data_IF_421479893655
#
_entry.id   IF_421479893655
#
_cell.length_a   1.000
_cell.length_b   1.000
_cell.length_c   1.000
_cell.angle_alpha   90.00
_cell.angle_beta   90.00
_cell.angle_gamma   90.00
#
_symmetry.space_group_name_H-M   'P 1'
#
loop_
_entity.id
_entity.type
_entity.pdbx_description
1 polymer ?
#
# COMPACT_ATOMS: atom_id res chain seq x y z
N UNK A 1 52.28 -26.68 7.84
CA UNK A 1 51.23 -24.97 8.05
C UNK A 1 50.04 -25.14 6.59
N UNK A 2 49.53 -26.30 6.02
CA UNK A 2 48.90 -26.17 5.30
C UNK A 2 47.62 -26.97 5.65
N UNK A 3 47.65 -27.28 6.35
CA UNK A 3 46.33 -28.00 7.19
C UNK A 3 45.28 -27.27 7.64
N UNK A 4 45.68 -26.20 8.59
CA UNK A 4 45.28 -25.90 9.14
C UNK A 4 44.40 -24.56 8.42
N UNK A 5 44.76 -23.88 7.03
CA UNK A 5 43.83 -23.15 6.70
C UNK A 5 43.15 -23.56 5.28
N UNK A 6 43.05 -25.05 5.02
CA UNK A 6 41.41 -25.94 4.89
C UNK A 6 40.61 -26.00 4.99
N UNK A 7 40.68 -25.74 6.79
CA UNK A 7 39.44 -26.00 7.34
C UNK A 7 38.24 -25.24 7.50
N UNK A 8 39.07 -23.47 7.36
CA UNK A 8 37.76 -22.36 7.39
C UNK A 8 37.74 -22.25 5.82
N UNK A 9 38.30 -22.42 4.72
CA UNK A 9 38.01 -22.98 3.35
C UNK A 9 36.40 -23.41 3.30
N UNK A 10 36.59 -24.84 3.94
CA UNK A 10 35.68 -26.07 3.78
C UNK A 10 34.57 -25.60 4.26
N UNK A 11 34.21 -24.79 5.28
CA UNK A 11 33.46 -23.99 6.31
C UNK A 11 33.04 -23.08 5.27
N UNK A 12 33.37 -22.06 5.08
CA UNK A 12 33.27 -21.18 3.80
C UNK A 12 32.55 -21.90 2.79
N UNK A 13 33.17 -22.31 1.99
CA UNK A 13 32.39 -23.43 0.70
C UNK A 13 31.45 -23.81 1.26
N UNK A 14 31.11 -24.63 1.99
CA UNK A 14 29.65 -25.46 2.90
C UNK A 14 29.36 -24.35 3.51
N UNK A 15 29.00 -23.20 3.81
CA UNK A 15 27.75 -21.91 4.29
C UNK A 15 27.26 -21.63 2.83
N UNK A 16 28.39 -21.51 2.00
CA UNK A 16 27.95 -20.52 0.89
C UNK A 16 27.10 -21.37 -0.09
N UNK A 17 27.57 -23.04 -0.14
CA UNK A 17 26.84 -23.83 -0.78
C UNK A 17 25.77 -23.56 -0.37
N UNK A 18 25.28 -24.15 1.11
CA UNK A 18 24.10 -24.38 2.02
C UNK A 18 23.30 -23.22 1.76
N UNK A 19 23.97 -21.91 1.76
CA UNK A 19 23.06 -20.60 1.55
C UNK A 19 22.29 -20.74 -0.19
N UNK A 20 23.10 -21.00 -0.55
CA UNK A 20 23.03 -21.04 -2.37
C UNK A 20 21.18 -22.13 -2.13
N UNK A 21 21.64 -23.34 -1.76
CA UNK A 21 20.66 -24.35 -1.71
C UNK A 21 19.34 -23.55 -0.55
N UNK A 22 20.01 -22.76 0.04
CA UNK A 22 18.38 -22.54 0.84
C UNK A 22 17.19 -21.49 0.22
N UNK A 23 18.36 -20.28 -0.71
CA UNK A 23 17.65 -19.50 -1.68
C UNK A 23 17.00 -19.90 -2.33
N UNK A 24 17.35 -21.40 -3.01
CA UNK A 24 16.65 -22.22 -4.11
C UNK A 24 15.47 -22.62 -3.85
N UNK A 25 15.54 -23.11 -2.12
CA UNK A 25 14.46 -23.62 -2.34
C UNK A 25 12.96 -22.83 -2.18
N UNK A 26 13.69 -21.75 -0.94
CA UNK A 26 12.71 -20.29 -1.45
C UNK A 26 11.53 -20.22 -2.52
N UNK A 27 12.74 -19.83 -3.41
CA UNK A 27 12.24 -19.03 -4.58
C UNK A 27 11.72 -20.06 -4.93
N UNK A 28 11.78 -21.77 -5.02
CA UNK A 28 11.15 -22.99 -6.10
C UNK A 28 9.90 -22.92 -4.60
N UNK A 29 9.80 -22.93 -3.34
CA UNK A 29 8.49 -22.48 -2.65
C UNK A 29 7.50 -21.44 -2.83
N UNK A 30 8.33 -20.43 -3.07
CA UNK A 30 7.22 -19.38 -3.67
C UNK A 30 6.55 -19.32 -5.07
N UNK A 31 7.30 -20.24 -5.66
CA UNK A 31 6.86 -19.98 -7.09
C UNK A 31 5.68 -21.00 -7.18
N UNK A 32 6.00 -22.19 -6.26
CA UNK A 32 4.74 -23.26 -6.39
C UNK A 32 3.27 -22.18 -5.82
N UNK A 33 3.61 -21.48 -4.65
CA UNK A 33 2.43 -20.87 -4.18
C UNK A 33 2.18 -19.80 -5.17
N UNK A 34 2.97 -19.31 -5.28
CA UNK A 34 2.37 -18.34 -7.07
C UNK A 34 1.16 -19.60 -7.92
N UNK A 35 1.73 -20.40 -8.09
CA UNK A 35 1.44 -21.31 -9.31
C UNK A 35 -0.27 -21.80 -8.76
N UNK A 36 0.08 -21.91 -7.77
CA UNK A 36 -1.84 -22.23 -7.12
C UNK A 36 -2.35 -21.24 -6.76
N UNK A 37 -1.77 -20.27 -6.41
CA UNK A 37 -2.71 -18.87 -6.44
C UNK A 37 -3.24 -18.43 -8.02
N UNK A 38 -2.26 -18.70 -8.92
CA UNK A 38 -3.26 -18.41 -10.19
C UNK A 38 -3.94 -19.39 -10.61
N UNK A 39 -3.63 -20.45 -10.50
CA UNK A 39 -5.14 -22.05 -10.77
C UNK A 39 -6.15 -21.71 -9.95
N UNK A 40 -5.68 -21.18 -8.52
CA UNK A 40 -7.21 -20.93 -7.85
C UNK A 40 -8.13 -19.30 -8.72
N UNK A 41 -7.33 -18.91 -9.58
CA UNK A 41 -8.04 -17.60 -9.88
C UNK A 41 -8.46 -17.40 -11.34
N UNK A 42 -7.76 -18.89 -11.87
CA UNK A 42 -7.71 -19.10 -13.23
C UNK A 42 -10.04 -19.98 -12.97
N UNK A 43 -9.57 -20.91 -11.86
CA UNK A 43 -10.84 -21.93 -11.72
C UNK A 43 -11.65 -20.61 -11.25
N UNK A 44 -11.86 -20.00 -10.97
CA UNK A 44 -12.86 -19.03 -10.20
C UNK A 44 -13.39 -18.39 -11.76
N UNK A 45 -12.34 -17.48 -12.69
CA UNK A 45 -12.75 -16.65 -13.78
C UNK A 45 -13.23 -17.70 -14.64
N UNK A 46 -12.63 -19.36 -14.85
CA UNK A 46 -13.59 -19.99 -16.09
C UNK A 46 -14.85 -20.38 -15.23
N UNK A 47 -15.30 -20.71 -14.11
CA UNK A 47 -16.89 -20.99 -13.68
C UNK A 47 -17.67 -19.58 -13.86
N UNK A 48 -17.09 -18.19 -13.99
CA UNK A 48 -17.40 -17.38 -14.03
C UNK A 48 -18.07 -17.37 -15.97
N UNK A 49 -17.31 -17.82 -16.73
CA UNK A 49 -17.44 -17.90 -18.13
C UNK A 49 -18.21 -19.12 -18.29
N UNK A 50 -18.48 -20.66 -18.04
CA UNK A 50 -18.85 -21.44 -18.48
C UNK A 50 -20.26 -22.28 -17.62
N UNK A 51 -21.29 -21.32 -17.15
CA UNK A 51 -22.25 -21.89 -16.88
C UNK A 51 -23.04 -22.33 -17.61
N UNK A 52 -23.16 -23.74 -17.77
CA UNK A 52 -24.41 -24.65 -18.28
C UNK A 52 -25.55 -23.94 -18.11
N UNK A 53 -26.76 -23.76 -19.21
CA UNK A 53 -28.17 -24.01 -18.71
C UNK A 53 -28.77 -24.60 -17.79
N UNK A 54 -28.49 -24.53 -16.77
CA UNK A 54 -29.38 -24.76 -15.40
C UNK A 54 -30.14 -23.99 -14.80
N UNK A 55 -31.48 -24.49 -14.94
CA UNK A 55 -32.86 -23.39 -14.10
C UNK A 55 -32.30 -22.50 -13.24
N UNK A 56 -32.71 -21.38 -13.94
CA UNK A 56 -32.30 -19.77 -12.96
C UNK A 56 -33.00 -19.95 -11.41
N UNK A 57 -32.31 -20.43 -10.66
CA UNK A 57 -32.26 -19.92 -9.24
C UNK A 57 -31.07 -18.96 -9.80
N UNK A 58 -32.00 -17.74 -9.50
CA UNK A 58 -31.17 -16.45 -9.48
C UNK A 58 -30.62 -16.31 -8.24
N UNK A 59 -29.02 -16.67 -8.78
CA UNK A 59 -28.23 -16.22 -7.86
C UNK A 59 -28.13 -15.12 -6.82
N UNK A 60 -29.09 -15.14 -5.94
CA UNK A 60 -29.42 -13.82 -5.05
C UNK A 60 -28.12 -13.32 -3.95
N UNK A 61 -27.20 -13.61 -4.79
CA UNK A 61 -26.10 -13.40 -3.59
C UNK A 61 -25.36 -11.85 -3.81
N UNK A 62 -24.96 -11.21 -3.00
CA UNK A 62 -24.33 -9.66 -3.54
C UNK A 62 -23.38 -10.18 -4.06
N UNK A 63 -22.91 -9.04 -5.05
CA UNK A 63 -21.50 -9.29 -6.31
C UNK A 63 -20.32 -7.87 -4.95
N UNK A 64 -18.97 -8.76 -4.93
CA UNK A 64 -18.39 -7.63 -4.28
C UNK A 64 -17.68 -7.71 -5.86
N UNK A 65 -17.30 -6.58 -6.62
CA UNK A 65 -16.07 -6.35 -7.22
C UNK A 65 -15.05 -6.29 -6.54
N UNK A 66 -13.75 -6.58 -7.10
CA UNK A 66 -12.43 -6.60 -6.28
C UNK A 66 -11.05 -6.12 -7.29
N UNK A 67 -10.79 -4.47 -7.34
CA UNK A 67 -10.11 -4.03 -8.28
C UNK A 67 -8.56 -3.65 -7.51
N UNK A 68 -7.66 -4.15 -8.27
CA UNK A 68 -6.28 -3.37 -8.04
C UNK A 68 -5.31 -4.04 -9.13
N UNK A 69 -3.63 -2.98 -8.99
CA UNK A 69 -3.06 -3.38 -9.87
C UNK A 69 -2.27 -4.60 -9.52
N UNK A 70 -1.84 -5.58 -10.63
CA UNK A 70 -1.25 -6.88 -9.95
C UNK A 70 -1.99 -7.74 -9.47
N UNK A 71 -3.37 -7.84 -9.15
CA UNK A 71 -3.82 -8.83 -8.57
C UNK A 71 -3.34 -10.16 -8.42
N UNK A 72 -2.44 -10.40 -9.20
CA UNK A 72 -1.71 -11.48 -9.62
C UNK A 72 -0.55 -12.05 -8.41
N UNK A 73 -0.57 -11.10 -7.13
CA UNK A 73 0.46 -10.90 -6.53
C UNK A 73 -0.59 -11.79 -5.11
N UNK A 74 -1.07 -11.83 -5.55
CA UNK A 74 -2.35 -12.01 -4.23
C UNK A 74 -2.45 -11.26 -2.43
N UNK A 75 -2.05 -9.54 -3.11
CA UNK A 75 -1.58 -8.83 -2.01
C UNK A 75 -3.74 -8.53 -1.34
N UNK A 76 -4.46 -8.29 -2.08
CA UNK A 76 -6.02 -8.50 -1.85
C UNK A 76 -6.57 -9.73 -1.67
N UNK A 77 -6.02 -10.71 -1.23
CA UNK A 77 -6.58 -12.50 -0.84
C UNK A 77 -7.38 -12.33 0.24
N UNK A 78 -6.59 -11.13 1.26
CA UNK A 78 -7.32 -11.40 2.66
C UNK A 78 -8.96 -10.44 2.07
N UNK A 79 -9.25 -9.29 1.35
CA UNK A 79 -10.33 -8.67 1.30
C UNK A 79 -10.87 -9.68 0.59
N UNK A 80 -11.11 -10.63 -0.77
CA UNK A 80 -11.26 -11.72 -1.11
C UNK A 80 -12.21 -12.86 -0.16
N UNK A 81 -11.63 -13.07 0.97
CA UNK A 81 -11.59 -13.81 1.78
C UNK A 81 -12.92 -13.91 2.75
N UNK A 82 -12.77 -12.14 2.98
CA UNK A 82 -13.38 -11.66 4.13
C UNK A 82 -14.90 -11.28 2.99
N UNK A 83 -15.23 -10.77 2.25
CA UNK A 83 -16.48 -11.04 1.21
C UNK A 83 -16.91 -12.41 0.74
N UNK A 84 -16.35 -13.21 0.67
CA UNK A 84 -16.40 -14.82 0.46
C UNK A 84 -17.03 -15.14 1.37
N UNK A 85 -16.44 -15.16 2.74
CA UNK A 85 -16.99 -15.10 3.98
C UNK A 85 -18.65 -14.68 4.43
N UNK A 86 -18.45 -13.64 4.12
CA UNK A 86 -19.56 -12.37 3.99
C UNK A 86 -20.84 -13.11 2.78
N UNK A 87 -20.53 -14.33 2.19
CA UNK A 87 -21.36 -14.71 0.77
C UNK A 87 -22.00 -13.56 -0.29
N UNK A 88 -20.55 -12.88 -0.45
CA UNK A 88 -20.56 -12.30 -1.39
C UNK A 88 -20.49 -13.46 -2.95
N UNK A 89 -20.75 -13.25 -4.36
CA UNK A 89 -20.09 -13.68 -5.35
C UNK A 89 -19.04 -12.50 -5.24
N UNK A 90 -17.86 -13.09 -6.10
CA UNK A 90 -16.16 -12.13 -6.53
C UNK A 90 -16.31 -12.36 -7.69
N UNK A 91 -16.07 -10.95 -8.16
CA UNK A 91 -15.75 -10.64 -9.41
C UNK A 91 -13.91 -9.81 -8.63
N UNK A 92 -13.17 -10.25 -10.20
CA UNK A 92 -11.87 -9.97 -9.84
C UNK A 92 -11.01 -9.24 -10.90
N UNK A 93 -10.61 -7.99 -10.95
CA UNK A 93 -9.96 -7.48 -11.90
C UNK A 93 -10.83 -6.23 -12.90
N UNK A 94 -10.42 -6.46 -14.24
CA UNK A 94 -11.12 -5.80 -14.99
C UNK A 94 -12.70 -6.19 -15.36
N UNK A 95 -13.24 -5.51 -15.22
CA UNK A 95 -14.76 -6.14 -16.32
C UNK A 95 -15.54 -5.32 -17.08
N UNK A 96 -16.28 -5.93 -17.88
CA UNK A 96 -16.98 -5.37 -18.44
C UNK A 96 -17.86 -4.35 -18.25
N UNK A 97 -17.76 -3.20 -19.42
CA UNK A 97 -19.08 -2.22 -19.25
C UNK A 97 -20.26 -2.55 -18.54
N UNK A 98 -21.37 -1.78 -17.39
CA UNK A 98 -22.51 -2.61 -17.63
C UNK A 98 -22.63 -3.11 -16.66
N UNK A 99 -21.09 -4.28 -16.10
CA UNK A 99 -21.57 -5.23 -14.94
C UNK A 99 -21.91 -4.63 -13.95
N UNK A 100 -22.87 -5.45 -13.13
CA UNK A 100 -23.61 -5.61 -12.18
C UNK A 100 -22.77 -5.78 -11.13
N UNK A 101 -22.66 -4.81 -10.05
CA UNK A 101 -22.51 -5.37 -8.57
C UNK A 101 -22.95 -4.48 -7.75
N UNK A 102 -22.78 -4.73 -6.29
CA UNK A 102 -23.03 -4.14 -4.72
C UNK A 102 -22.01 -3.83 -4.28
N UNK A 103 -21.07 -4.21 -4.54
CA UNK A 103 -19.76 -3.07 -3.72
C UNK A 103 -18.50 -3.27 -4.52
N UNK A 104 -18.21 -2.16 -4.78
CA UNK A 104 -16.68 -2.31 -5.58
C UNK A 104 -16.08 -1.96 -4.39
N UNK A 105 -14.73 -2.95 -4.37
CA UNK A 105 -13.48 -2.83 -3.57
C UNK A 105 -12.40 -2.41 -4.60
N UNK A 106 -11.86 -1.16 -4.45
CA UNK A 106 -10.51 -0.57 -5.07
C UNK A 106 -9.73 -0.37 -4.29
N UNK A 107 -8.23 -1.32 -4.32
CA UNK A 107 -7.10 -0.64 -3.55
C UNK A 107 -6.69 0.38 -4.00
N UNK A 108 -6.42 0.76 -5.63
CA UNK A 108 -5.91 2.46 -6.69
C UNK A 108 -7.06 3.30 -5.92
N UNK A 109 -7.29 4.46 -5.73
CA UNK A 109 -8.16 5.62 -5.88
C UNK A 109 -8.71 5.93 -7.20
N UNK A 110 -10.14 5.81 -6.79
CA UNK A 110 -10.71 5.47 -8.30
C UNK A 110 -11.40 7.18 -9.02
N UNK A 111 -11.38 7.82 -8.49
CA UNK A 111 -12.04 9.03 -8.78
C UNK A 111 -11.22 9.69 -9.91
N UNK A 112 -9.67 9.73 -9.86
CA UNK A 112 -8.68 9.83 -11.10
C UNK A 112 -8.53 8.99 -12.24
N UNK A 113 -9.35 7.94 -12.32
CA UNK A 113 -9.19 7.04 -13.09
C UNK A 113 -10.34 7.05 -14.12
N UNK A 114 -9.34 7.67 -15.35
CA UNK A 114 -10.22 7.84 -16.65
C UNK A 114 -10.97 6.31 -16.92
N UNK A 115 -10.77 5.31 -16.61
CA UNK A 115 -11.38 3.56 -16.93
C UNK A 115 -12.36 3.82 -15.99
N UNK A 116 -12.61 4.28 -14.73
CA UNK A 116 -13.24 4.12 -13.78
C UNK A 116 -14.38 5.27 -13.78
N UNK A 117 -14.16 6.23 -14.73
CA UNK A 117 -15.09 7.44 -14.31
C UNK A 117 -16.86 7.17 -14.96
N UNK A 118 -16.76 5.64 -16.34
CA UNK A 118 -17.89 5.14 -16.64
C UNK A 118 -18.58 4.45 -15.13
N UNK A 119 -18.31 3.84 -14.92
CA UNK A 119 -18.96 3.23 -13.80
C UNK A 119 -19.00 4.35 -12.61
N UNK A 120 -18.41 5.01 -12.18
CA UNK A 120 -18.61 6.18 -10.79
C UNK A 120 -19.69 7.07 -11.46
N UNK A 121 -19.67 7.17 -12.33
CA UNK A 121 -21.16 8.39 -12.98
C UNK A 121 -22.12 7.85 -12.86
N UNK A 122 -22.52 6.75 -13.01
CA UNK A 122 -23.64 5.52 -13.09
C UNK A 122 -24.24 4.97 -11.78
N UNK A 123 -23.20 5.09 -10.65
CA UNK A 123 -23.16 4.79 -9.67
C UNK A 123 -24.77 4.75 -8.98
N UNK A 124 -25.28 3.29 -8.74
CA UNK A 124 -26.77 3.61 -8.09
C UNK A 124 -26.95 3.53 -6.42
N UNK A 125 -27.94 3.88 -5.67
CA UNK A 125 -27.70 4.11 -4.45
C UNK A 125 -27.71 3.20 -3.52
N UNK A 126 -27.68 1.71 -3.92
CA UNK A 126 -27.66 0.91 -3.60
C UNK A 126 -25.92 0.37 -3.46
N UNK A 127 -25.54 0.63 -4.52
CA UNK A 127 -23.79 0.51 -5.03
C UNK A 127 -22.98 1.25 -3.76
N UNK A 128 -22.31 0.50 -3.44
CA UNK A 128 -21.07 0.90 -2.50
C UNK A 128 -19.43 0.44 -3.04
N UNK A 129 -18.68 1.69 -2.59
CA UNK A 129 -17.65 2.09 -2.51
C UNK A 129 -16.81 2.12 -1.41
N UNK A 130 -15.80 1.91 -1.38
CA UNK A 130 -14.60 1.72 -0.53
C UNK A 130 -13.57 3.20 -0.38
N UNK A 131 -14.16 4.18 -1.23
CA UNK A 131 -13.36 5.40 -1.52
C UNK A 131 -14.46 6.33 -0.92
N UNK A 132 -14.27 7.59 -0.84
CA UNK A 132 -14.99 8.82 -0.65
C UNK A 132 -14.00 9.51 -1.70
N UNK A 133 -14.66 11.12 -2.21
CA UNK A 133 -14.61 11.96 -3.69
C UNK A 133 -13.65 12.70 -2.36
N UNK A 134 -13.00 13.15 -3.00
CA UNK A 134 -11.30 13.65 -2.02
C UNK A 134 -10.76 13.38 -0.88
N UNK A 135 -11.17 11.99 -0.79
CA UNK A 135 -10.23 11.33 0.30
C UNK A 135 -8.47 11.65 0.49
N UNK A 136 -8.36 11.85 -1.29
CA UNK A 136 -6.52 12.17 -0.94
C UNK A 136 -6.29 13.13 -0.49
N UNK A 137 -6.76 13.93 -0.24
CA UNK A 137 -6.71 15.11 0.54
C UNK A 137 -5.79 14.68 1.89
N UNK A 138 -6.94 14.06 2.65
CA UNK A 138 -6.59 13.34 4.17
C UNK A 138 -5.79 12.40 3.87
N UNK A 139 -5.68 11.33 3.19
CA UNK A 139 -5.09 10.36 3.32
C UNK A 139 -3.73 10.42 2.83
N UNK A 140 -3.17 11.52 1.22
CA UNK A 140 -1.81 12.04 1.38
C UNK A 140 -1.08 12.40 2.57
N UNK A 141 -0.18 11.82 2.65
CA UNK A 141 0.74 12.28 3.55
C UNK A 141 1.37 13.88 3.84
N UNK A 142 1.61 14.04 2.25
CA UNK A 142 1.87 15.34 2.24
C UNK A 142 0.95 16.41 2.25
N UNK A 143 0.01 16.22 1.82
CA UNK A 143 -1.48 16.84 1.95
C UNK A 143 -1.35 17.12 3.28
N UNK A 144 -2.16 16.31 4.13
CA UNK A 144 -2.52 16.33 5.50
C UNK A 144 -1.11 16.71 6.47
N UNK A 145 0.42 16.65 5.89
CA UNK A 145 1.15 17.32 7.15
C UNK A 145 1.71 19.06 6.97
N UNK A 146 1.02 19.34 5.50
CA UNK A 146 1.51 20.71 4.87
C UNK A 146 0.12 21.46 5.03
N UNK A 147 -1.02 20.78 5.39
CA UNK A 147 -2.62 21.58 5.01
C UNK A 147 -2.46 22.67 6.11
N UNK A 148 -1.87 22.89 7.38
CA UNK A 148 -2.18 23.87 8.45
C UNK A 148 -2.82 23.59 8.90
N UNK A 149 -2.83 22.57 9.41
CA UNK A 149 -4.32 21.98 10.76
C UNK A 149 -3.47 22.15 11.96
N UNK A 150 -3.65 23.00 13.00
CA UNK A 150 -3.27 23.33 14.20
C UNK A 150 -2.62 22.67 15.05
N UNK A 151 -3.59 21.36 14.77
CA UNK A 151 -3.73 20.84 16.68
C UNK A 151 -3.14 19.49 16.32
N UNK A 152 -2.26 18.48 16.91
CA UNK A 152 -1.81 17.50 17.04
C UNK A 152 -0.92 16.86 15.91
N UNK A 153 -0.51 17.88 14.73
CA UNK A 153 0.25 17.86 13.64
C UNK A 153 1.57 18.44 13.38
N UNK A 154 2.58 18.02 13.70
CA UNK A 154 3.93 18.94 13.18
C UNK A 154 4.10 19.41 12.30
N UNK A 155 4.26 20.75 12.49
CA UNK A 155 4.58 21.74 11.53
C UNK A 155 5.48 21.38 10.20
N UNK A 156 4.83 21.36 9.00
CA UNK A 156 5.52 21.00 7.86
C UNK A 156 5.42 22.03 6.85
N UNK A 157 6.43 21.70 5.93
CA UNK A 157 7.14 22.53 4.29
C UNK A 157 7.02 21.82 3.57
N UNK A 158 6.18 22.16 2.43
CA UNK A 158 6.19 21.08 1.19
C UNK A 158 7.55 22.25 0.24
N UNK A 159 8.57 21.17 -0.02
CA UNK A 159 9.87 21.61 -0.82
C UNK A 159 9.99 21.36 -2.22
N UNK A 160 10.12 22.16 -2.95
CA UNK A 160 10.90 23.40 -2.73
C UNK A 160 9.71 24.86 -2.79
N UNK A 161 8.73 25.01 -2.99
CA UNK A 161 7.44 25.87 -2.84
C UNK A 161 7.32 26.65 -1.27
N UNK A 162 7.81 25.93 -0.60
CA UNK A 162 7.84 27.01 0.96
C UNK A 162 9.38 26.88 1.87
N UNK A 163 10.04 26.77 1.31
CA UNK A 163 11.61 26.65 0.97
C UNK A 163 11.85 28.00 2.06
N UNK A 164 11.57 29.28 1.78
CA UNK A 164 11.58 30.26 2.30
C UNK A 164 10.96 30.78 3.74
N UNK A 165 9.64 30.33 3.50
CA UNK A 165 8.86 30.15 4.60
C UNK A 165 9.53 29.46 6.01
N UNK A 166 10.05 28.01 5.50
CA UNK A 166 10.72 27.41 6.54
C UNK A 166 12.10 28.17 7.25
N UNK A 167 12.65 28.70 6.20
CA UNK A 167 14.38 29.23 6.50
C UNK A 167 13.43 30.38 7.26
N UNK A 168 12.90 30.88 7.86
CA UNK A 168 12.26 31.88 8.50
C UNK A 168 11.90 31.07 9.49
N UNK A 169 11.08 30.27 9.41
CA UNK A 169 10.53 29.30 10.75
C UNK A 169 11.39 28.94 11.59
N UNK A 170 12.60 28.60 10.91
CA UNK A 170 13.28 27.75 11.77
C UNK A 170 14.53 28.76 12.17
N UNK A 171 15.16 29.55 11.45
CA UNK A 171 15.88 30.58 12.16
C UNK A 171 15.32 31.32 13.39
N UNK A 172 13.90 31.24 13.59
CA UNK A 172 13.18 31.60 14.52
C UNK A 172 13.03 30.64 15.87
N UNK A 173 13.42 29.25 15.38
CA UNK A 173 13.06 28.22 16.29
C UNK A 173 14.49 27.39 16.15
N UNK A 174 15.63 27.62 16.60
CA UNK A 174 17.26 27.26 16.44
C UNK A 174 17.25 26.18 17.05
N UNK A 175 16.22 25.64 18.28
CA UNK A 175 16.13 24.38 19.53
C UNK A 175 15.39 23.45 18.44
N UNK A 176 14.97 23.48 17.72
CA UNK A 176 13.70 22.61 16.47
C UNK A 176 14.44 21.55 15.23
N UNK A 177 14.27 20.37 15.91
CA UNK A 177 15.01 19.84 15.01
C UNK A 177 14.09 18.94 13.73
N UNK A 178 14.74 18.70 12.54
CA UNK A 178 13.99 18.57 11.08
C UNK A 178 14.11 17.21 10.95
N UNK A 179 13.17 16.44 10.12
CA UNK A 179 13.54 15.53 8.91
C UNK A 179 12.77 15.96 7.75
N UNK A 180 13.73 15.40 6.94
CA UNK A 180 12.81 15.77 5.52
C UNK A 180 13.00 14.49 4.57
N UNK A 181 11.55 14.42 4.10
CA UNK A 181 10.98 12.90 3.68
C UNK A 181 10.65 12.95 1.86
N UNK A 182 11.35 12.16 1.97
CA UNK A 182 10.43 12.06 0.25
C UNK A 182 8.75 11.47 0.29
N UNK A 183 7.98 11.93 -0.43
CA UNK A 183 7.03 11.80 -0.94
C UNK A 183 6.71 10.25 -1.80
N UNK A 184 7.83 10.19 -1.86
CA UNK A 184 7.51 8.54 -3.00
C UNK A 184 8.42 7.24 -1.60
N UNK A 185 7.82 7.08 -0.92
CA UNK A 185 7.83 5.80 -0.14
C UNK A 185 9.26 5.35 0.94
N UNK A 186 10.40 6.09 0.77
CA UNK A 186 11.97 6.17 1.38
C UNK A 186 13.00 6.94 1.10
N UNK A 187 13.68 7.12 2.49
CA UNK A 187 14.28 8.19 2.62
C UNK A 187 13.97 9.67 3.59
N UNK A 188 13.76 8.96 4.97
CA UNK A 188 13.37 9.65 6.20
C UNK A 188 15.48 9.61 6.59
N UNK A 189 15.56 10.51 6.79
CA UNK A 189 16.76 11.66 7.09
C UNK A 189 16.57 12.43 8.29
N UNK A 190 17.25 12.54 9.34
CA UNK A 190 17.21 13.49 10.33
C UNK A 190 18.95 13.90 10.29
N UNK A 191 18.23 15.36 10.04
CA UNK A 191 19.29 16.45 9.59
C UNK A 191 19.25 18.09 9.84
N UNK A 192 20.52 18.32 10.41
CA UNK A 192 20.37 19.84 10.37
C UNK A 192 19.85 20.36 9.23
N UNK A 193 20.09 21.83 9.37
CA UNK A 193 19.07 22.56 8.12
C UNK A 193 20.60 22.31 7.22
N UNK A 194 21.20 22.85 7.63
CA UNK A 194 22.25 23.25 6.25
C UNK A 194 22.60 21.91 5.30
N UNK A 195 22.27 20.65 6.21
CA UNK A 195 22.19 19.26 5.44
C UNK A 195 21.11 18.90 4.69
N UNK A 196 20.31 19.60 4.78
CA UNK A 196 18.59 19.45 3.76
C UNK A 196 18.79 19.59 2.44
N UNK A 197 18.58 18.73 1.78
CA UNK A 197 18.19 19.66 0.11
C UNK A 197 17.12 19.90 0.29
N UNK A 198 16.99 21.51 0.03
CA UNK A 198 15.53 22.35 -0.05
C UNK A 198 15.56 22.55 -1.35
N UNK A 199 16.29 22.11 -2.61
CA UNK A 199 15.68 22.10 -3.79
C UNK A 199 14.85 20.82 -4.64
N UNK A 200 15.13 19.54 -3.79
CA UNK A 200 14.86 18.20 -3.93
C UNK A 200 13.26 18.72 -4.29
N UNK A 201 12.62 18.21 -5.84
CA UNK A 201 11.54 18.65 -5.77
C UNK A 201 10.28 17.16 -5.02
N UNK A 202 9.47 17.49 -4.70
CA UNK A 202 8.75 15.95 -4.30
C UNK A 202 9.04 16.09 -3.18
N UNK A 203 9.59 16.63 -2.00
CA UNK A 203 9.97 16.28 -0.37
C UNK A 203 9.20 17.25 0.69
N UNK A 204 9.35 16.38 1.19
CA UNK A 204 8.65 18.31 2.17
C UNK A 204 9.53 18.22 3.71
N UNK A 205 9.32 18.52 4.10
CA UNK A 205 10.33 19.07 5.87
C UNK A 205 9.47 19.16 6.67
N UNK A 206 9.61 18.21 7.83
CA UNK A 206 8.78 18.03 9.17
C UNK A 206 9.85 18.50 10.24
N UNK A 207 9.07 19.56 11.43
CA UNK A 207 9.58 19.33 12.87
C UNK A 207 9.89 17.59 13.39
N UNK A 208 10.71 17.58 13.79
CA UNK A 208 11.15 16.09 14.34
C UNK A 208 10.47 15.96 15.83
N UNK A 209 9.51 14.78 16.50
CA UNK A 209 8.97 14.82 17.68
C UNK A 209 10.13 13.69 18.17
N UNK A 210 10.92 15.05 19.06
CA UNK A 210 11.96 14.26 19.89
C UNK A 210 11.91 13.32 20.90
N UNK A 211 10.43 13.90 21.39
CA UNK A 211 10.47 12.84 22.71
C UNK A 211 9.14 11.88 22.36
N UNK A 212 9.30 10.98 22.15
CA UNK A 212 8.12 9.73 22.08
C UNK A 212 7.76 9.06 22.84
N UNK A 213 6.47 8.60 23.40
CA UNK A 213 6.53 7.42 24.24
C UNK A 213 6.91 6.46 23.44
N UNK A 214 7.96 5.62 24.70
CA UNK A 214 8.58 4.50 23.67
C UNK A 214 8.13 3.20 24.32
N UNK A 215 7.41 2.66 23.81
CA UNK A 215 7.06 0.57 24.75
C UNK A 215 8.32 -0.11 24.23
N UNK A 216 8.65 -0.81 24.96
CA UNK A 216 10.02 -1.70 23.94
C UNK A 216 10.75 -1.27 23.32
N UNK A 217 11.18 0.20 23.56
CA UNK A 217 12.50 0.78 22.44
C UNK A 217 11.39 1.45 21.21
N UNK A 218 10.53 0.97 21.30
CA UNK A 218 9.64 1.67 20.35
C UNK A 218 8.36 2.53 20.16
N UNK A 219 7.99 3.02 19.06
CA UNK A 219 6.57 3.54 19.08
C UNK A 219 5.69 2.73 18.17
N UNK A 220 4.88 1.75 18.75
CA UNK A 220 3.89 1.01 18.02
C UNK A 220 2.32 1.04 17.97
N UNK A 221 1.68 2.46 16.91
CA UNK A 221 0.86 2.48 16.33
C UNK A 221 0.47 2.92 15.38
N UNK A 222 -1.00 2.01 14.92
CA UNK A 222 -1.23 2.43 14.06
C UNK A 222 -3.25 2.13 14.31
N UNK A 223 -3.43 2.83 13.69
CA UNK A 223 -5.21 3.55 14.29
C UNK A 223 -5.71 3.24 12.76
N UNK A 224 -6.59 2.09 12.85
CA UNK A 224 -7.74 2.12 11.69
C UNK A 224 -9.08 2.82 12.20
N UNK A 225 -9.42 3.69 11.08
CA UNK A 225 -10.78 4.56 11.20
C UNK A 225 -11.47 4.19 10.41
N UNK A 226 -12.95 3.97 10.19
CA UNK A 226 -14.00 3.92 9.12
C UNK A 226 -14.69 5.31 9.48
N UNK A 227 -14.55 5.93 8.24
CA UNK A 227 -15.69 6.97 7.84
C UNK A 227 -17.00 6.22 7.15
N UNK A 228 -18.11 6.36 7.93
CA UNK A 228 -19.67 6.16 7.06
C UNK A 228 -20.46 7.27 6.78
#
# INVERSE_FOLDING_TARGET
>A
MIRHLLRPVYVALFSLVFGVLLVAINVYQLRILQNQHYEYLEKQTIQNVQSPVVTIEVDKRPIAWIKGDRMESGYLSQVTTVFERLGYKILIGNQPHGTKFDVLWMHEYPFLSSEMQPYLNDLKPYQKLNHIPGSGFYTSKVNLATADISEGIPKAFDIPRRKDEFLEYANANPDLIWVQKSNEHRGIHVRKIEELDLNEAGTFVQQFVANPLLIDGRFPFRIFSVIN
#
